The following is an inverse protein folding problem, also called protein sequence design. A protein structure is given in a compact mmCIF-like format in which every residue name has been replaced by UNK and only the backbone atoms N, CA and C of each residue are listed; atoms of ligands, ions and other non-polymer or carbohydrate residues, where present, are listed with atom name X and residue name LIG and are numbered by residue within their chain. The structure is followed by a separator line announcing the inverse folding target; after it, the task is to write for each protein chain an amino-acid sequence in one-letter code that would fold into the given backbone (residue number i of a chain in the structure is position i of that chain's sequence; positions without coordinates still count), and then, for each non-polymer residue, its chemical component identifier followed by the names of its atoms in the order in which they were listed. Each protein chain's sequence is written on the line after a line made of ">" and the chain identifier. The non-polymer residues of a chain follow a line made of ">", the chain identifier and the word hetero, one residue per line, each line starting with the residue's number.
data_IF_594504135503
#
_entry.id   IF_594504135503
#
_cell.length_a   1.000
_cell.length_b   1.000
_cell.length_c   1.000
_cell.angle_alpha   90.00
_cell.angle_beta   90.00
_cell.angle_gamma   90.00
#
_symmetry.space_group_name_H-M   'P 1'
#
loop_
_entity.id
_entity.type
_entity.pdbx_description
1 polymer ?
#
# COMPACT_ATOMS: atom_id res chain seq x y z
N UNK A 1 2.34 -66.91 -14.77
CA UNK A 1 3.04 -65.52 -15.36
C UNK A 1 1.95 -64.32 -14.84
N UNK A 2 2.26 -63.69 -14.04
CA UNK A 2 1.30 -62.46 -13.62
C UNK A 2 1.80 -61.72 -12.80
N UNK A 3 2.37 -60.80 -13.59
CA UNK A 3 2.99 -59.58 -13.07
C UNK A 3 1.98 -58.31 -12.80
N UNK A 4 2.27 -58.13 -11.52
CA UNK A 4 2.19 -57.17 -11.03
C UNK A 4 2.34 -55.65 -10.93
N UNK A 5 1.92 -54.65 -11.54
CA UNK A 5 2.05 -53.14 -12.02
C UNK A 5 2.77 -52.83 -10.37
N UNK A 6 4.02 -52.13 -10.76
CA UNK A 6 4.31 -51.38 -9.49
C UNK A 6 3.60 -49.93 -10.00
N UNK A 7 2.89 -49.66 -8.65
CA UNK A 7 1.92 -48.35 -8.46
C UNK A 7 2.88 -47.48 -8.13
N UNK A 8 3.03 -45.95 -9.05
CA UNK A 8 3.95 -45.37 -9.16
C UNK A 8 3.13 -44.65 -7.87
N UNK A 9 3.97 -44.47 -7.00
CA UNK A 9 3.31 -43.47 -5.91
C UNK A 9 3.51 -41.88 -6.36
N UNK A 10 2.39 -41.35 -6.58
CA UNK A 10 2.71 -39.92 -7.15
C UNK A 10 2.82 -38.95 -5.40
N UNK A 11 3.85 -38.75 -5.16
CA UNK A 11 3.89 -37.87 -3.63
C UNK A 11 3.15 -36.68 -4.40
N UNK A 12 2.33 -36.08 -3.43
CA UNK A 12 1.09 -35.22 -3.35
C UNK A 12 2.42 -34.13 -2.98
N UNK A 13 2.07 -33.31 -4.60
CA UNK A 13 3.34 -31.96 -4.16
C UNK A 13 2.37 -31.06 -2.83
N UNK A 14 3.38 -30.83 -2.17
CA UNK A 14 3.30 -30.17 -0.91
C UNK A 14 2.48 -28.67 -1.27
N UNK A 15 1.38 -28.70 -1.04
CA UNK A 15 0.50 -27.08 -0.85
C UNK A 15 1.10 -26.22 0.22
N UNK A 16 2.14 -25.36 -0.27
CA UNK A 16 2.95 -24.63 0.10
C UNK A 16 2.35 -23.01 -0.18
N UNK A 17 1.34 -23.05 -1.19
CA UNK A 17 1.04 -21.88 -1.66
C UNK A 17 0.93 -20.77 -0.68
N UNK A 18 -0.85 -21.03 0.36
CA UNK A 18 -0.98 -20.38 1.27
C UNK A 18 -0.45 -19.56 2.09
N UNK A 19 0.72 -20.34 2.86
CA UNK A 19 2.05 -19.83 3.67
C UNK A 19 2.38 -18.80 3.08
N UNK A 20 2.93 -19.44 2.06
CA UNK A 20 4.04 -18.97 1.03
C UNK A 20 3.76 -17.22 0.61
N UNK A 21 2.45 -16.78 0.05
CA UNK A 21 1.49 -15.55 -0.36
C UNK A 21 1.36 -14.82 1.15
N UNK A 22 1.11 -15.31 2.45
CA UNK A 22 0.97 -14.44 2.98
C UNK A 22 2.22 -13.97 3.55
N UNK A 23 3.36 -14.64 4.05
CA UNK A 23 4.55 -14.51 4.01
C UNK A 23 4.89 -13.27 2.93
N UNK A 24 5.06 -13.42 1.57
CA UNK A 24 5.20 -12.76 0.65
C UNK A 24 4.47 -11.38 0.72
N UNK A 25 3.08 -10.90 0.86
CA UNK A 25 2.33 -10.06 1.41
C UNK A 25 3.14 -9.17 2.54
N UNK A 26 2.88 -9.98 4.12
CA UNK A 26 3.54 -9.19 4.84
C UNK A 26 5.03 -8.44 4.76
N UNK A 27 5.81 -9.45 3.94
CA UNK A 27 7.04 -8.64 3.47
C UNK A 27 7.29 -7.76 2.65
N UNK A 28 6.47 -7.52 1.73
CA UNK A 28 6.25 -6.87 0.71
C UNK A 28 5.20 -5.22 1.56
N UNK A 29 4.11 -5.23 2.28
CA UNK A 29 3.62 -4.61 3.49
C UNK A 29 5.17 -3.81 4.50
N UNK A 30 5.62 -4.55 4.72
CA UNK A 30 6.74 -4.13 5.52
C UNK A 30 7.55 -3.21 4.48
N UNK A 31 8.33 -3.87 3.76
CA UNK A 31 8.96 -2.91 2.77
C UNK A 31 8.39 -1.72 2.12
N UNK A 32 6.96 -1.42 2.04
CA UNK A 32 6.21 -0.57 1.85
C UNK A 32 5.93 -0.07 2.61
N UNK A 33 6.26 0.06 3.79
CA UNK A 33 6.24 0.86 4.92
C UNK A 33 7.96 1.53 5.32
N UNK A 34 8.71 0.93 5.35
CA UNK A 34 10.19 1.00 5.28
C UNK A 34 10.16 2.24 4.11
N UNK A 35 10.23 2.08 2.96
CA UNK A 35 10.02 2.67 2.18
C UNK A 35 9.47 4.17 2.05
N UNK A 36 7.71 4.11 2.67
CA UNK A 36 7.39 5.56 3.05
C UNK A 36 7.85 6.15 4.01
N UNK A 37 8.60 5.63 5.02
CA UNK A 37 8.91 5.81 6.21
C UNK A 37 10.57 6.76 5.39
N UNK A 38 11.23 6.00 4.67
CA UNK A 38 12.47 6.68 4.15
C UNK A 38 12.26 8.17 3.37
N UNK A 39 11.31 8.46 2.77
CA UNK A 39 10.14 9.37 1.88
C UNK A 39 10.14 10.45 2.72
N UNK A 40 9.06 9.92 3.94
CA UNK A 40 9.07 11.16 4.77
C UNK A 40 9.96 11.34 5.44
N UNK A 41 11.33 10.64 5.63
CA UNK A 41 12.52 11.22 6.45
C UNK A 41 12.94 12.18 5.52
N UNK A 42 13.25 11.82 4.27
CA UNK A 42 13.97 12.57 2.96
C UNK A 42 13.74 13.75 3.12
N UNK A 43 12.20 13.67 2.93
CA UNK A 43 11.26 15.00 2.56
C UNK A 43 10.97 15.98 3.54
N UNK A 44 11.98 15.70 5.02
CA UNK A 44 11.68 16.35 6.33
C UNK A 44 10.40 16.67 6.34
N UNK A 45 9.63 15.84 6.78
CA UNK A 45 7.88 15.84 6.46
C UNK A 45 7.52 16.11 8.09
N UNK A 46 7.86 16.24 8.36
CA UNK A 46 7.58 16.87 9.94
C UNK A 46 7.86 18.66 10.29
N UNK A 47 7.88 19.25 9.89
CA UNK A 47 7.60 20.88 9.46
C UNK A 47 6.10 21.28 10.38
N UNK A 48 5.27 21.14 9.52
CA UNK A 48 3.80 21.54 10.06
C UNK A 48 3.15 20.29 10.43
N UNK A 49 2.15 20.54 11.52
CA UNK A 49 0.77 19.73 12.17
C UNK A 49 0.43 18.66 11.24
N UNK A 50 0.12 19.09 9.59
CA UNK A 50 -0.75 18.75 8.90
C UNK A 50 0.76 17.75 8.03
N UNK A 51 1.70 17.87 8.33
CA UNK A 51 2.80 16.93 7.62
C UNK A 51 3.39 15.71 9.11
N UNK A 52 2.68 15.81 9.89
CA UNK A 52 2.66 14.72 10.71
C UNK A 52 1.40 13.82 10.45
N UNK A 53 0.51 13.87 9.92
CA UNK A 53 -0.64 12.82 9.02
C UNK A 53 -0.06 11.64 8.89
N UNK A 54 1.05 11.90 7.87
CA UNK A 54 1.34 10.60 7.21
C UNK A 54 2.30 9.73 8.13
N UNK A 55 2.41 10.51 9.14
CA UNK A 55 3.41 9.72 9.91
C UNK A 55 2.75 8.79 11.34
N UNK A 56 1.23 9.70 11.69
CA UNK A 56 0.21 8.84 12.38
C UNK A 56 -0.25 7.79 11.51
N UNK A 57 -0.50 7.88 10.00
CA UNK A 57 -0.88 6.54 9.04
C UNK A 57 0.29 5.85 9.27
N UNK A 58 1.41 5.63 9.06
CA UNK A 58 2.53 5.05 9.32
C UNK A 58 2.75 4.10 10.48
N UNK A 59 2.77 4.93 11.75
CA UNK A 59 2.60 4.09 12.97
C UNK A 59 1.21 2.93 13.13
N UNK A 60 -0.34 3.89 12.27
CA UNK A 60 -1.09 2.82 12.12
C UNK A 60 -1.14 1.75 11.15
N UNK A 61 -0.84 1.58 10.54
CA UNK A 61 -0.20 0.99 9.79
C UNK A 61 0.90 -0.02 10.36
N UNK A 62 1.79 0.16 10.74
CA UNK A 62 2.57 -0.61 11.79
C UNK A 62 1.60 -1.53 12.52
N UNK A 63 1.48 -1.01 13.33
CA UNK A 63 0.72 -1.37 14.35
C UNK A 63 -0.42 -2.67 13.72
N UNK A 64 -0.96 -2.38 13.14
CA UNK A 64 -1.93 -3.36 11.80
C UNK A 64 -0.89 -4.69 11.28
N UNK A 65 0.51 -4.60 11.67
CA UNK A 65 0.81 -5.34 10.57
C UNK A 65 1.36 -5.94 11.66
N UNK A 66 1.68 -5.81 13.09
CA UNK A 66 2.19 -6.29 14.08
C UNK A 66 1.17 -7.31 14.81
N UNK A 67 -0.19 -6.26 14.15
CA UNK A 67 -1.15 -7.33 14.86
C UNK A 67 -1.37 -8.55 13.75
N UNK A 68 -1.46 -8.55 12.83
CA UNK A 68 -1.29 -9.63 11.92
C UNK A 68 -0.53 -10.59 11.89
N UNK A 69 0.71 -10.29 12.16
CA UNK A 69 2.36 -10.93 12.08
C UNK A 69 2.32 -11.68 13.08
N UNK A 70 1.70 -11.38 14.38
CA UNK A 70 1.85 -11.86 15.94
C UNK A 70 0.59 -13.14 16.24
N UNK A 71 -0.46 -13.03 15.49
CA UNK A 71 -1.30 -13.67 15.82
C UNK A 71 -2.83 -13.78 14.48
N UNK A 72 -4.00 -14.34 14.58
CA UNK A 72 -4.86 -14.73 14.26
C UNK A 72 -5.85 -14.60 14.32
N UNK A 73 -6.29 -14.39 15.56
CA UNK A 73 -7.17 -14.25 16.32
C UNK A 73 -9.00 -13.11 15.83
N UNK A 74 -9.92 -13.52 15.77
CA UNK A 74 -10.86 -12.80 14.84
C UNK A 74 -10.91 -11.15 15.49
N UNK A 75 -10.32 -11.05 16.60
CA UNK A 75 -10.48 -9.62 17.40
C UNK A 75 -9.58 -8.79 16.86
N UNK A 76 -8.16 -9.32 16.26
CA UNK A 76 -7.33 -8.87 15.98
C UNK A 76 -7.22 -8.28 14.51
N UNK A 77 -7.68 -9.49 14.08
CA UNK A 77 -8.02 -9.61 12.64
C UNK A 77 -8.63 -8.14 11.75
N UNK A 78 -10.21 -8.26 12.91
CA UNK A 78 -10.89 -6.83 12.85
C UNK A 78 -10.23 -5.58 13.27
N UNK A 79 -9.79 -5.85 14.20
CA UNK A 79 -8.95 -4.37 14.54
C UNK A 79 -7.91 -3.68 13.04
N UNK A 80 -6.67 -4.87 12.98
CA UNK A 80 -6.09 -4.71 11.89
C UNK A 80 -6.39 -4.29 10.61
N UNK A 81 -7.82 -4.93 9.76
CA UNK A 81 -8.41 -3.97 8.81
C UNK A 81 -9.06 -2.85 8.89
N UNK A 82 -9.77 -2.64 10.40
CA UNK A 82 -10.25 -1.07 10.34
C UNK A 82 -8.89 0.16 10.44
N UNK A 83 -7.63 -0.43 11.12
CA UNK A 83 -6.48 0.33 10.76
C UNK A 83 -5.65 0.54 9.35
N UNK A 84 -6.31 -0.43 8.87
CA UNK A 84 -5.49 -0.68 7.72
C UNK A 84 -6.46 -0.18 6.68
N UNK A 85 -7.69 0.28 6.70
CA UNK A 85 -8.76 1.15 6.37
C UNK A 85 -8.94 2.13 6.27
N UNK A 86 -8.33 3.07 7.03
CA UNK A 86 -8.38 3.96 7.71
C UNK A 86 -6.74 4.90 7.35
N UNK A 87 -5.92 4.16 7.11
CA UNK A 87 -4.65 4.29 6.24
C UNK A 87 -5.30 4.21 4.98
N UNK A 88 -5.45 3.32 4.55
CA UNK A 88 -5.88 3.53 2.82
C UNK A 88 -6.54 4.57 2.56
N UNK A 89 -7.46 5.01 3.00
CA UNK A 89 -8.38 5.99 2.93
C UNK A 89 -8.20 7.31 3.37
N UNK A 90 -7.43 7.83 4.27
CA UNK A 90 -5.97 8.53 4.37
C UNK A 90 -5.14 8.74 3.58
N UNK A 91 -4.47 7.56 2.64
CA UNK A 91 -3.41 7.70 2.21
C UNK A 91 -3.63 8.23 0.42
N UNK A 92 -5.22 7.69 -0.02
CA UNK A 92 -6.02 7.89 -0.75
C UNK A 92 -5.82 9.13 -1.28
N UNK A 93 -6.86 10.13 0.20
CA UNK A 93 -6.85 11.31 -0.60
C UNK A 93 -5.31 11.83 -0.37
N UNK A 94 -4.38 12.09 0.35
CA UNK A 94 -2.76 12.10 0.36
C UNK A 94 -2.62 12.07 -1.31
N UNK A 95 -2.87 11.43 -1.54
CA UNK A 95 -2.74 11.48 -3.41
C UNK A 95 -3.64 12.67 -3.81
N UNK A 96 -4.91 12.28 -3.42
CA UNK A 96 -5.61 13.08 -4.76
C UNK A 96 -5.06 15.06 -3.61
N UNK A 97 -4.52 15.05 -2.52
CA UNK A 97 -4.50 16.29 -2.25
C UNK A 97 -2.99 16.50 -3.19
N UNK A 98 -1.80 15.73 -3.03
CA UNK A 98 -0.82 16.31 -4.11
C UNK A 98 -0.58 16.37 -5.13
N UNK A 99 -2.32 15.47 -5.81
CA UNK A 99 -2.45 15.88 -7.36
C UNK A 99 -3.19 17.24 -7.07
N UNK A 100 -3.85 17.07 -6.47
CA UNK A 100 -4.68 18.89 -6.46
C UNK A 100 -3.90 20.06 -6.10
N UNK A 101 -2.64 19.97 -5.26
CA UNK A 101 -1.95 20.48 -5.60
C UNK A 101 -0.79 21.33 -6.70
N UNK A 102 -0.53 20.12 -7.30
CA UNK A 102 0.62 19.93 -8.38
C UNK A 102 -0.59 20.64 -9.90
N UNK A 103 -2.03 20.38 -9.78
CA UNK A 103 -3.01 21.05 -10.66
C UNK A 103 -3.17 22.49 -10.28
N UNK A 104 -3.01 22.73 -9.13
CA UNK A 104 -3.21 24.26 -8.88
C UNK A 104 -1.61 25.30 -9.36
N UNK A 105 -0.40 24.18 -9.92
CA UNK A 105 0.30 24.82 -10.23
C UNK A 105 0.91 24.84 -11.56
N UNK A 106 -0.54 24.41 -12.34
CA UNK A 106 -0.72 24.56 -13.80
C UNK A 106 -0.86 26.21 -13.97
N UNK A 107 -1.63 26.57 -13.24
CA UNK A 107 -1.74 27.61 -13.28
C UNK A 107 -0.29 28.69 -13.85
N UNK A 108 0.91 28.52 -13.76
CA UNK A 108 2.60 29.16 -14.05
C UNK A 108 2.58 28.92 -15.58
N UNK A 109 1.66 27.88 -15.92
CA UNK A 109 1.69 27.85 -17.66
C UNK A 109 1.17 28.60 -18.01
N UNK A 110 1.11 29.05 -19.15
CA UNK A 110 0.34 30.39 -19.78
C UNK A 110 -0.85 29.49 -21.13
N UNK A 111 0.13 28.16 -21.46
CA UNK A 111 -1.00 27.02 -22.37
C UNK A 111 -1.85 26.30 -21.52
N UNK A 112 -2.03 26.50 -19.85
CA UNK A 112 -2.78 25.52 -18.77
C UNK A 112 -4.12 25.60 -19.45
N UNK A 113 -4.81 26.63 -19.17
CA UNK A 113 -5.99 26.54 -19.70
C UNK A 113 -6.38 25.98 -21.12
N UNK A 114 -5.89 26.01 -22.08
CA UNK A 114 -5.78 25.50 -23.27
C UNK A 114 -5.73 24.20 -23.14
N UNK A 115 -5.46 23.26 -22.06
CA UNK A 115 -5.47 21.96 -22.15
C UNK A 115 -6.84 21.24 -21.85
N UNK A 116 -7.25 20.09 -22.15
CA UNK A 116 -8.13 19.13 -21.86
C UNK A 116 -7.98 19.00 -20.52
N UNK A 117 -9.03 18.91 -19.58
CA UNK A 117 -8.81 18.86 -18.25
C UNK A 117 -8.02 17.41 -17.83
N UNK A 118 -8.58 16.10 -18.57
CA UNK A 118 -7.75 14.98 -18.72
C UNK A 118 -6.35 15.06 -18.61
N UNK A 119 -6.03 16.04 -19.30
CA UNK A 119 -4.25 16.07 -20.02
C UNK A 119 -3.52 17.06 -18.39
N UNK A 120 -5.01 17.93 -17.70
CA UNK A 120 -4.18 19.02 -16.58
C UNK A 120 -4.10 17.41 -15.40
N UNK A 121 -4.99 16.61 -15.15
CA UNK A 121 -4.81 16.02 -14.28
C UNK A 121 -3.90 14.89 -14.52
N UNK A 122 -3.44 14.59 -15.59
CA UNK A 122 -2.89 13.80 -15.82
C UNK A 122 -1.27 14.12 -15.69
N UNK A 123 -1.15 15.70 -16.32
CA UNK A 123 0.12 16.19 -16.39
C UNK A 123 0.59 16.46 -14.28
N UNK A 124 -0.67 16.97 -14.06
CA UNK A 124 -0.36 16.75 -11.94
C UNK A 124 -0.22 15.49 -11.45
N UNK A 125 -0.97 14.50 -11.58
CA UNK A 125 -0.37 13.18 -11.42
C UNK A 125 0.73 12.61 -11.55
N UNK A 126 1.31 13.04 -12.92
CA UNK A 126 2.63 12.32 -13.13
C UNK A 126 3.36 13.74 -12.70
N UNK A 127 3.57 14.98 -12.38
CA UNK A 127 4.36 15.63 -11.73
C UNK A 127 4.81 16.10 -13.17
N UNK A 128 4.49 16.11 -14.11
CA UNK A 128 4.72 17.06 -15.14
C UNK A 128 4.59 18.78 -14.95
N UNK A 129 3.62 18.99 -14.42
CA UNK A 129 3.40 20.09 -13.35
C UNK A 129 3.18 20.03 -11.85
N UNK A 130 3.85 20.77 -11.20
CA UNK A 130 4.11 21.08 -9.90
C UNK A 130 5.32 19.53 -9.56
N UNK A 131 5.66 20.13 -7.77
CA UNK A 131 6.13 19.20 -7.11
C UNK A 131 6.04 18.35 -6.25
N UNK A 132 4.88 18.35 -5.78
CA UNK A 132 4.15 17.74 -4.61
C UNK A 132 4.38 16.09 -5.22
N UNK A 133 4.52 15.02 -4.74
CA UNK A 133 4.79 13.90 -4.91
C UNK A 133 3.98 12.70 -4.81
N UNK A 134 2.74 12.21 -5.65
CA UNK A 134 1.99 11.55 -5.34
C UNK A 134 1.70 10.34 -5.11
N UNK A 135 3.32 9.77 -5.73
CA UNK A 135 3.89 8.53 -5.38
C UNK A 135 3.70 8.10 -3.68
N UNK A 136 4.20 9.08 -3.14
CA UNK A 136 4.74 8.86 -1.71
C UNK A 136 3.59 8.35 -0.63
N UNK A 137 2.01 9.02 -0.77
CA UNK A 137 0.94 8.52 -0.21
C UNK A 137 0.50 7.20 -0.96
N UNK A 138 0.44 7.23 -2.02
CA UNK A 138 0.29 6.08 -3.17
C UNK A 138 0.83 4.68 -2.36
N UNK A 139 2.26 5.19 -2.27
CA UNK A 139 3.30 4.23 -1.56
C UNK A 139 2.52 3.33 0.01
N UNK A 140 2.19 4.24 0.44
CA UNK A 140 1.16 3.52 2.02
C UNK A 140 -0.03 3.30 1.66
N UNK A 141 -0.67 3.81 0.70
CA UNK A 141 -1.75 3.16 0.25
C UNK A 141 -1.82 1.56 -0.16
N UNK A 142 -0.87 1.48 -1.21
CA UNK A 142 -0.55 0.38 -1.72
C UNK A 142 -0.52 -0.90 -0.77
N UNK A 143 0.69 -0.43 0.52
CA UNK A 143 1.20 -0.97 1.55
C UNK A 143 -0.23 -1.55 2.62
N UNK A 144 -0.83 -0.88 2.69
CA UNK A 144 -2.70 -0.93 3.40
C UNK A 144 -3.31 -2.02 2.66
N UNK A 145 -3.21 -1.69 1.56
CA UNK A 145 -3.94 -2.76 0.67
C UNK A 145 -3.47 -4.03 0.70
N UNK A 146 -1.85 -4.01 0.55
CA UNK A 146 -1.39 -5.57 0.77
C UNK A 146 -1.77 -6.49 2.11
N UNK A 147 -1.78 -5.21 3.14
CA UNK A 147 -2.03 -5.96 5.09
C UNK A 147 -3.59 -6.28 4.58
N UNK A 148 -4.52 -5.33 3.99
CA UNK A 148 -6.15 -6.02 3.91
C UNK A 148 -5.82 -7.73 3.44
N UNK A 149 -5.20 -7.47 2.02
CA UNK A 149 -5.33 -8.74 1.14
C UNK A 149 -4.64 -9.85 1.90
N UNK A 150 -3.48 -9.55 2.82
CA UNK A 150 -3.20 -10.70 3.74
C UNK A 150 -4.11 -11.52 4.52
N UNK A 151 -5.41 -10.33 5.03
CA UNK A 151 -6.03 -10.95 6.28
C UNK A 151 -6.78 -12.05 5.22
N UNK A 152 -6.94 -11.98 3.75
CA UNK A 152 -8.13 -12.48 3.19
C UNK A 152 -7.39 -13.98 2.95
N UNK A 153 -6.09 -14.07 2.56
CA UNK A 153 -5.65 -14.94 2.36
C UNK A 153 -5.34 -16.13 3.39
N UNK A 154 -5.65 -15.83 4.54
CA UNK A 154 -5.75 -16.60 5.87
C UNK A 154 -6.95 -17.50 5.94
N UNK A 155 -8.05 -17.31 4.92
CA UNK A 155 -8.97 -18.18 5.20
C UNK A 155 -8.72 -19.19 4.47
N UNK A 156 -8.47 -20.16 5.35
CA UNK A 156 -8.33 -21.85 4.99
C UNK A 156 -9.21 -22.71 6.40
#
# INVERSE_FOLDING_TARGET
>A
MTSTPTGITERPARRTGPLTVRLGLLALTAIGIMGAAAELAFERHWQTTTQLIPWAALVLLVLALVLIATGDSPGRVTVARWLALAVLLASAYGVFVHVNVNHGAGAFDPAWDGLPPLTQWWYALTKSVGDAPPLAPGMLAQSALLLLLTTLAAKR
#
